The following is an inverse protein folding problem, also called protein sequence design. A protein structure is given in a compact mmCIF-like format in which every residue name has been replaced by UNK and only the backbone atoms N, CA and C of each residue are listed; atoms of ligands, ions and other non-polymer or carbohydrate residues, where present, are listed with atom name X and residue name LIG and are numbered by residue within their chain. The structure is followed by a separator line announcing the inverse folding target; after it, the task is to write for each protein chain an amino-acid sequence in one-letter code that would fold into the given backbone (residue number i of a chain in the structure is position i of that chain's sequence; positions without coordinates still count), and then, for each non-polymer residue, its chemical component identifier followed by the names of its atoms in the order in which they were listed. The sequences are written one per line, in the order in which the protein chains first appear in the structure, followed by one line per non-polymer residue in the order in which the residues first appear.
data_IF_494121302889
#
_entry.id   IF_494121302889
#
_cell.length_a   1.000
_cell.length_b   1.000
_cell.length_c   1.000
_cell.angle_alpha   90.00
_cell.angle_beta   90.00
_cell.angle_gamma   90.00
#
_symmetry.space_group_name_H-M   'P 1'
#
loop_
_entity.id
_entity.type
_entity.pdbx_description
1 polymer ?
#
# COMPACT_ATOMS: atom_id res chain seq x y z
N UNK A 1 -0.98 5.19 18.49
CA UNK A 1 -2.37 4.81 18.90
C UNK A 1 -2.57 3.57 17.73
N UNK A 2 -2.54 2.51 17.59
CA UNK A 2 -2.43 1.46 16.76
C UNK A 2 -4.12 0.90 16.75
N UNK A 3 -4.92 1.21 15.33
CA UNK A 3 -6.31 0.82 16.00
C UNK A 3 -6.88 -0.75 15.67
N UNK A 4 -5.32 -1.13 14.98
CA UNK A 4 -5.61 -2.59 14.80
C UNK A 4 -6.33 -3.00 13.03
N UNK A 5 -5.92 -4.14 12.39
CA UNK A 5 -7.00 -4.42 11.63
C UNK A 5 -8.55 -4.43 11.75
N UNK A 6 -9.37 -3.86 10.86
CA UNK A 6 -10.30 -3.77 11.10
C UNK A 6 -10.94 -4.97 9.75
N UNK A 7 -11.90 -5.42 10.14
CA UNK A 7 -12.24 -6.45 8.24
C UNK A 7 -13.72 -6.63 8.33
N UNK A 8 -14.30 -6.11 7.41
CA UNK A 8 -15.74 -6.55 6.68
C UNK A 8 -15.28 -7.22 5.97
N UNK A 9 -16.40 -8.79 6.10
CA UNK A 9 -16.96 -9.41 5.27
C UNK A 9 -17.64 -9.66 4.80
N UNK A 10 -18.31 -9.59 3.32
CA UNK A 10 -19.46 -10.20 2.79
C UNK A 10 -19.71 -11.44 1.90
N UNK A 11 -20.32 -12.70 1.87
CA UNK A 11 -20.43 -13.72 1.39
C UNK A 11 -21.95 -14.21 1.17
N UNK A 12 -21.92 -14.78 -0.47
CA UNK A 12 -23.14 -15.79 -0.22
C UNK A 12 -22.58 -17.10 -1.39
N UNK A 13 -23.51 -17.84 -0.57
CA UNK A 13 -23.04 -19.74 -0.88
C UNK A 13 -24.64 -19.56 -1.57
N UNK A 14 -24.54 -20.37 -2.67
CA UNK A 14 -25.72 -20.76 -3.30
C UNK A 14 -25.44 -22.77 -3.51
N UNK A 15 -26.58 -23.22 -2.91
CA UNK A 15 -26.32 -25.07 -3.07
C UNK A 15 -27.66 -25.78 -3.43
N UNK A 16 -26.99 -26.16 -4.32
CA UNK A 16 -28.28 -27.22 -5.20
C UNK A 16 -28.37 -28.46 -5.19
N UNK A 17 -28.95 -29.30 -4.53
CA UNK A 17 -28.96 -30.50 -3.93
C UNK A 17 -29.51 -30.68 -3.04
N UNK A 18 -29.29 -31.78 -2.19
CA UNK A 18 -28.60 -33.26 -2.85
C UNK A 18 -29.60 -33.69 -3.74
N UNK A 19 -28.97 -33.73 -5.01
CA UNK A 19 -29.38 -35.35 -5.71
C UNK A 19 -28.72 -36.33 -5.71
N UNK A 20 -29.85 -37.25 -5.99
CA UNK A 20 -29.40 -38.90 -5.76
C UNK A 20 -28.56 -39.43 -6.99
N UNK A 21 -27.07 -40.20 -6.80
CA UNK A 21 -26.22 -40.39 -8.03
C UNK A 21 -25.95 -41.61 -7.77
N UNK A 22 -27.13 -42.53 -7.99
CA UNK A 22 -27.09 -44.09 -7.46
C UNK A 22 -27.41 -43.78 -5.76
N UNK A 23 -26.89 -44.93 -4.63
CA UNK A 23 -26.89 -44.12 -3.52
C UNK A 23 -26.65 -43.60 -2.59
N UNK A 24 -25.57 -42.24 -3.42
CA UNK A 24 -25.16 -41.69 -2.82
C UNK A 24 -25.56 -40.03 -3.17
N UNK A 25 -26.00 -39.06 -2.06
CA UNK A 25 -26.33 -37.85 -2.19
C UNK A 25 -25.38 -36.63 -2.97
N UNK A 26 -25.04 -36.12 -4.15
CA UNK A 26 -24.38 -35.13 -4.47
C UNK A 26 -25.84 -33.93 -4.41
N UNK A 27 -24.61 -32.81 -4.06
CA UNK A 27 -24.77 -31.58 -3.65
C UNK A 27 -23.57 -29.94 -4.62
N UNK A 28 -24.25 -29.56 -5.33
CA UNK A 28 -23.42 -28.58 -5.89
C UNK A 28 -23.46 -27.58 -5.26
N UNK A 29 -22.10 -26.51 -4.91
CA UNK A 29 -21.98 -25.21 -4.59
C UNK A 29 -21.50 -23.75 -5.60
N UNK A 30 -22.03 -22.97 -5.23
CA UNK A 30 -21.43 -21.86 -6.04
C UNK A 30 -21.54 -20.80 -4.91
N UNK A 31 -20.25 -20.15 -4.61
CA UNK A 31 -20.48 -18.82 -3.47
C UNK A 31 -19.41 -17.79 -4.04
N UNK A 32 -19.69 -16.54 -3.72
CA UNK A 32 -18.56 -15.65 -3.68
C UNK A 32 -18.77 -14.81 -2.27
N UNK A 33 -17.30 -14.27 -1.91
CA UNK A 33 -17.43 -13.18 -0.93
C UNK A 33 -16.58 -12.18 -1.01
N UNK A 34 -17.10 -11.06 -0.76
CA UNK A 34 -15.91 -9.71 -0.45
C UNK A 34 -15.24 -9.13 0.57
N UNK A 35 -14.63 -9.24 0.72
CA UNK A 35 -13.49 -9.09 2.34
C UNK A 35 -12.72 -7.59 1.91
N UNK A 36 -13.08 -6.77 2.54
CA UNK A 36 -12.60 -5.27 2.88
C UNK A 36 -11.59 -4.93 4.02
N UNK A 37 -10.68 -4.82 4.14
CA UNK A 37 -10.01 -4.70 5.61
C UNK A 37 -9.26 -3.38 5.44
N UNK A 38 -8.77 -2.79 6.84
CA UNK A 38 -8.50 -1.62 6.91
C UNK A 38 -7.25 -1.81 7.80
N UNK A 39 -6.51 -1.21 7.91
CA UNK A 39 -5.45 -0.76 8.95
C UNK A 39 -5.22 0.76 9.30
N UNK A 40 -5.27 1.47 10.22
CA UNK A 40 -4.83 2.58 10.51
C UNK A 40 -4.14 3.21 11.91
N UNK A 41 -2.99 3.16 11.65
CA UNK A 41 -2.03 3.43 13.05
C UNK A 41 -1.48 5.23 13.01
N UNK A 42 -1.62 5.72 14.03
CA UNK A 42 -1.25 7.53 13.68
C UNK A 42 -0.55 7.47 15.73
N UNK A 43 0.54 7.98 14.68
CA UNK A 43 1.75 8.77 15.83
C UNK A 43 1.78 9.74 15.89
N UNK A 44 2.76 10.21 17.12
CA UNK A 44 2.92 11.44 17.37
C UNK A 44 4.89 11.23 17.73
N UNK A 45 5.22 12.30 17.22
CA UNK A 45 6.65 12.44 17.76
C UNK A 45 7.30 14.10 17.88
N UNK A 46 8.74 14.32 18.00
CA UNK A 46 9.66 15.41 18.51
C UNK A 46 9.71 16.39 16.79
N UNK A 47 9.63 15.57 16.17
CA UNK A 47 9.74 15.88 14.65
C UNK A 47 9.17 17.72 14.61
N UNK A 48 8.22 17.99 14.81
CA UNK A 48 7.77 19.14 14.65
C UNK A 48 8.59 20.02 15.31
N UNK A 49 8.79 20.34 16.81
CA UNK A 49 9.77 20.94 17.88
C UNK A 49 11.10 21.10 17.04
N UNK A 50 12.25 19.91 16.53
CA UNK A 50 13.35 19.86 16.11
C UNK A 50 12.93 20.94 14.58
N UNK A 51 12.03 20.80 13.79
CA UNK A 51 11.97 21.46 12.47
C UNK A 51 12.14 22.78 12.58
N UNK A 52 11.26 22.79 13.23
CA UNK A 52 10.73 24.31 13.53
C UNK A 52 12.00 25.13 14.71
N UNK A 53 13.06 24.43 15.59
CA UNK A 53 14.33 24.79 15.84
C UNK A 53 15.42 25.20 14.89
N UNK A 54 15.53 24.37 13.60
CA UNK A 54 16.17 24.50 12.71
C UNK A 54 16.12 25.57 11.51
N UNK A 55 14.48 26.15 11.87
CA UNK A 55 13.65 26.73 10.53
C UNK A 55 13.39 25.52 9.02
N UNK A 56 12.98 24.84 9.40
CA UNK A 56 12.81 23.53 8.27
C UNK A 56 11.37 23.34 8.33
N UNK A 57 10.50 23.95 9.39
CA UNK A 57 8.95 23.65 9.51
C UNK A 57 8.25 23.54 8.05
N UNK A 58 7.64 22.84 8.27
CA UNK A 58 6.43 22.67 7.24
C UNK A 58 5.39 23.22 7.58
N UNK A 59 5.10 23.75 9.10
CA UNK A 59 4.24 24.59 9.25
C UNK A 59 4.50 25.36 10.59
N UNK A 60 3.77 26.54 10.63
CA UNK A 60 4.03 27.37 12.05
C UNK A 60 3.29 26.46 13.35
N UNK A 61 1.94 25.56 13.15
CA UNK A 61 2.12 24.52 14.17
C UNK A 61 2.58 23.48 14.05
N UNK A 62 3.97 23.94 15.18
CA UNK A 62 4.67 22.53 15.78
C UNK A 62 4.16 21.53 15.69
N UNK A 63 2.81 21.20 16.29
CA UNK A 63 2.10 19.95 16.82
C UNK A 63 1.61 19.34 15.39
N UNK A 64 0.93 20.02 14.37
CA UNK A 64 0.89 19.53 13.17
C UNK A 64 1.93 18.50 12.13
N UNK A 65 3.08 19.18 12.53
CA UNK A 65 4.42 18.25 11.96
C UNK A 65 5.01 17.51 12.90
N UNK A 66 4.58 17.27 13.98
CA UNK A 66 4.68 16.18 14.77
C UNK A 66 3.97 14.88 14.65
N UNK A 67 3.31 15.26 13.75
CA UNK A 67 1.45 13.97 13.61
C UNK A 67 2.20 12.79 12.81
N UNK A 68 1.39 11.73 12.33
CA UNK A 68 1.95 10.97 11.22
C UNK A 68 1.00 9.89 11.54
N UNK A 69 1.20 9.10 9.93
CA UNK A 69 0.35 7.83 9.98
C UNK A 69 1.33 7.01 9.96
N UNK A 70 1.12 5.73 10.78
CA UNK A 70 2.37 4.64 10.79
C UNK A 70 1.93 3.97 9.49
N UNK A 71 2.90 3.53 8.72
CA UNK A 71 3.01 2.43 7.31
C UNK A 71 3.44 1.13 8.25
N UNK A 72 4.09 1.04 9.23
CA UNK A 72 4.63 -0.55 9.93
C UNK A 72 3.67 -0.98 10.84
N UNK A 73 3.70 -1.82 10.84
CA UNK A 73 2.92 -2.94 11.86
C UNK A 73 3.86 -2.85 13.15
N UNK A 74 2.84 -3.55 14.46
CA UNK A 74 3.51 -3.39 15.42
C UNK A 74 5.13 -4.17 15.55
N UNK A 75 5.68 -5.03 15.02
CA UNK A 75 6.55 -5.64 14.84
C UNK A 75 7.34 -4.87 13.57
N UNK A 76 6.84 -3.82 13.24
CA UNK A 76 8.18 -3.02 11.89
C UNK A 76 8.05 -3.13 10.69
N UNK A 77 7.06 -4.28 10.05
CA UNK A 77 6.75 -5.13 9.25
C UNK A 77 6.11 -3.71 8.24
N UNK A 78 6.70 -3.05 6.87
CA UNK A 78 5.77 -2.66 5.66
C UNK A 78 4.46 -3.49 5.22
N UNK A 79 3.22 -2.80 5.63
CA UNK A 79 1.80 -3.82 5.60
C UNK A 79 0.61 -3.03 4.59
N UNK A 80 -0.16 -3.74 3.91
CA UNK A 80 -1.18 -2.45 2.87
C UNK A 80 -1.79 -2.23 4.03
N UNK A 81 -2.21 -1.16 4.15
CA UNK A 81 -3.39 -0.23 4.67
C UNK A 81 -4.50 -0.56 5.04
N UNK A 82 -5.20 -0.45 3.36
CA UNK A 82 -6.46 -0.97 2.66
C UNK A 82 -6.51 -2.08 1.85
N UNK A 83 -6.83 -3.62 1.87
CA UNK A 83 -6.74 -4.69 1.14
C UNK A 83 -8.24 -4.64 0.87
N UNK A 84 -8.67 -5.08 -0.28
CA UNK A 84 -9.75 -5.46 -0.78
C UNK A 84 -9.98 -6.50 -1.58
N UNK A 85 -10.61 -7.84 -1.47
CA UNK A 85 -10.61 -8.92 -1.54
C UNK A 85 -11.81 -9.51 -2.27
N UNK A 86 -12.18 -10.23 -3.49
CA UNK A 86 -13.14 -10.58 -4.00
C UNK A 86 -13.13 -12.30 -4.50
N UNK A 87 -13.65 -12.86 -4.12
CA UNK A 87 -13.25 -14.40 -4.60
C UNK A 87 -15.04 -15.41 -4.86
N UNK A 88 -14.64 -15.68 -6.04
CA UNK A 88 -15.35 -16.62 -6.46
C UNK A 88 -15.53 -17.96 -6.60
N UNK A 89 -15.92 -19.06 -6.10
CA UNK A 89 -15.72 -20.39 -5.90
C UNK A 89 -16.68 -21.27 -6.35
N UNK A 90 -17.09 -22.49 -7.06
CA UNK A 90 -17.45 -23.65 -7.35
C UNK A 90 -17.29 -25.03 -6.62
N UNK A 91 -18.15 -25.85 -5.97
CA UNK A 91 -17.52 -26.39 -5.66
C UNK A 91 -18.33 -27.89 -5.54
N UNK A 92 -18.11 -29.21 -5.38
CA UNK A 92 -19.26 -30.32 -5.90
C UNK A 92 -19.09 -31.39 -4.03
N UNK A 93 -19.88 -31.64 -3.46
CA UNK A 93 -19.81 -31.97 -2.31
C UNK A 93 -20.92 -33.55 -2.46
N UNK A 94 -20.47 -34.51 -1.72
CA UNK A 94 -21.00 -35.73 -1.37
C UNK A 94 -20.59 -36.01 0.05
N UNK A 95 -22.27 -36.68 0.80
CA UNK A 95 -22.47 -36.60 2.10
C UNK A 95 -23.41 -37.88 2.18
N UNK A 96 -22.56 -38.61 3.45
CA UNK A 96 -23.02 -39.76 3.84
C UNK A 96 -22.72 -39.95 5.41
N UNK A 97 -24.45 -40.29 5.70
CA UNK A 97 -24.07 -39.73 7.39
C UNK A 97 -23.14 -38.98 7.83
N UNK A 98 -22.93 -38.86 8.54
CA UNK A 98 -22.08 -37.95 9.59
C UNK A 98 -20.41 -37.30 8.19
N UNK A 99 -20.76 -37.77 7.33
CA UNK A 99 -19.04 -37.46 6.75
C UNK A 99 -19.63 -36.58 5.49
N UNK A 100 -19.39 -35.61 5.00
CA UNK A 100 -19.18 -35.03 4.13
C UNK A 100 -17.68 -34.49 3.21
N UNK A 101 -17.71 -35.40 1.92
CA UNK A 101 -16.39 -35.04 1.15
C UNK A 101 -16.81 -33.94 -0.26
N UNK A 102 -15.97 -33.18 -0.01
CA UNK A 102 -16.01 -32.08 -1.50
C UNK A 102 -14.97 -31.56 -2.14
N UNK A 103 -14.97 -31.39 -3.15
CA UNK A 103 -14.38 -30.34 -4.08
C UNK A 103 -14.77 -28.94 -4.29
N UNK A 104 -13.44 -28.22 -3.89
CA UNK A 104 -13.99 -26.57 -4.24
C UNK A 104 -12.64 -26.22 -4.89
N UNK A 105 -13.02 -25.16 -6.34
CA UNK A 105 -12.40 -24.33 -7.13
C UNK A 105 -12.42 -23.19 -7.24
N UNK A 106 -11.83 -22.47 -6.72
CA UNK A 106 -12.26 -20.46 -6.64
C UNK A 106 -11.05 -20.26 -7.35
N UNK A 107 -11.37 -18.47 -7.66
CA UNK A 107 -10.52 -17.28 -7.98
C UNK A 107 -10.50 -16.76 -7.07
N UNK A 108 -9.58 -15.61 -6.16
CA UNK A 108 -9.73 -14.73 -6.16
C UNK A 108 -9.21 -13.77 -6.16
N UNK A 109 -9.78 -12.25 -6.94
CA UNK A 109 -8.82 -10.86 -7.27
C UNK A 109 -8.88 -10.05 -5.84
N UNK A 110 -7.29 -9.66 -5.75
CA UNK A 110 -7.29 -8.90 -4.55
C UNK A 110 -6.59 -7.38 -5.33
N UNK A 111 -6.93 -6.68 -4.37
CA UNK A 111 -6.13 -4.76 -4.69
C UNK A 111 -5.48 -4.74 -3.40
N UNK A 112 -4.13 -4.09 -3.43
CA UNK A 112 -3.60 -4.17 -1.81
C UNK A 112 -3.41 -2.51 -2.38
N UNK A 113 -3.80 -1.59 -1.31
CA UNK A 113 -3.03 -0.16 -1.35
C UNK A 113 -2.21 -0.03 0.24
N UNK A 114 -1.05 0.77 0.01
CA UNK A 114 -0.20 0.43 0.56
C UNK A 114 -0.04 2.39 0.48
N UNK A 115 0.35 2.73 1.97
CA UNK A 115 1.33 4.15 1.48
C UNK A 115 2.75 4.22 0.92
N UNK A 116 2.65 5.26 0.53
CA UNK A 116 3.91 5.94 -0.60
C UNK A 116 4.48 6.76 0.35
N UNK A 117 5.50 6.46 1.10
CA UNK A 117 6.51 6.83 2.38
C UNK A 117 7.23 7.25 1.21
N UNK A 118 7.75 8.57 0.62
CA UNK A 118 8.62 8.81 0.03
C UNK A 118 10.43 9.10 0.69
N UNK A 119 10.29 8.92 1.96
CA UNK A 119 11.67 9.19 2.21
C UNK A 119 11.93 7.54 3.16
N UNK A 120 11.02 6.60 2.97
CA UNK A 120 11.14 5.47 3.61
C UNK A 120 11.55 5.24 5.24
N UNK A 121 10.59 6.58 6.02
CA UNK A 121 11.26 6.16 7.25
C UNK A 121 9.89 5.78 8.14
N UNK A 122 9.22 4.91 7.45
CA UNK A 122 7.52 4.10 8.41
C UNK A 122 6.94 5.61 8.79
N UNK A 123 6.72 6.59 8.24
CA UNK A 123 5.78 7.44 8.99
C UNK A 123 5.67 8.30 7.65
N UNK A 124 3.95 8.12 7.47
CA UNK A 124 3.70 9.07 6.38
C UNK A 124 2.82 10.65 6.76
N UNK A 125 3.87 11.66 6.79
CA UNK A 125 3.16 12.57 7.73
C UNK A 125 2.60 13.67 6.52
N UNK A 126 2.03 15.08 7.08
CA UNK A 126 1.08 15.86 6.85
C UNK A 126 1.74 16.43 5.39
N UNK A 127 3.02 16.78 5.65
CA UNK A 127 3.75 17.29 4.30
C UNK A 127 4.18 16.32 3.30
N UNK A 128 4.16 14.96 3.55
CA UNK A 128 4.60 13.80 2.48
C UNK A 128 2.85 13.87 1.93
N UNK A 129 1.95 13.92 2.73
CA UNK A 129 0.92 13.93 2.25
C UNK A 129 0.39 14.62 1.34
N UNK A 130 0.97 15.54 1.53
CA UNK A 130 0.52 17.24 0.49
C UNK A 130 1.67 17.27 -0.80
N UNK A 131 2.30 16.44 -1.16
CA UNK A 131 3.34 16.27 -1.97
C UNK A 131 2.39 15.68 -3.06
N UNK A 132 1.25 14.86 -3.04
CA UNK A 132 0.33 14.46 -3.50
C UNK A 132 -0.99 14.60 -3.93
N UNK A 133 -1.10 15.85 -3.79
CA UNK A 133 -2.22 16.86 -3.81
C UNK A 133 -2.99 16.99 -5.02
N UNK A 134 -2.04 16.85 -6.04
CA UNK A 134 -2.05 16.94 -6.93
C UNK A 134 -2.90 15.70 -8.00
N UNK A 135 -2.21 14.64 -7.59
CA UNK A 135 -2.29 13.07 -7.72
C UNK A 135 -2.21 12.18 -6.65
N UNK A 136 -3.85 12.14 -6.35
CA UNK A 136 -4.12 11.84 -4.56
C UNK A 136 -3.72 9.68 -4.77
N UNK A 137 -4.02 9.21 -5.98
CA UNK A 137 -3.92 7.79 -6.21
C UNK A 137 -2.23 7.65 -6.09
N UNK A 138 -1.56 8.56 -6.38
CA UNK A 138 -0.17 8.28 -6.05
C UNK A 138 0.23 8.25 -3.90
N UNK A 139 -0.66 8.78 -3.46
CA UNK A 139 -0.75 8.69 -2.32
C UNK A 139 -0.31 6.80 -1.52
N UNK A 140 -0.34 6.02 -2.73
CA UNK A 140 -0.57 4.47 -2.52
C UNK A 140 0.50 3.88 -3.45
N UNK A 141 0.86 2.64 -3.22
CA UNK A 141 1.50 2.04 -3.64
C UNK A 141 0.44 0.86 -3.98
N UNK A 142 0.52 0.59 -5.24
CA UNK A 142 -0.89 -0.47 -5.49
C UNK A 142 -0.40 -1.83 -5.99
N UNK A 143 -0.41 -2.77 -5.35
CA UNK A 143 -0.22 -4.10 -6.11
C UNK A 143 -1.80 -4.80 -6.16
N UNK A 144 -2.15 -4.89 -7.40
CA UNK A 144 -3.26 -6.63 -7.91
C UNK A 144 -2.91 -7.88 -7.89
N UNK A 145 -3.80 -8.70 -7.47
CA UNK A 145 -3.28 -10.20 -7.79
C UNK A 145 -4.39 -10.74 -7.99
N UNK A 146 -4.37 -12.12 -8.45
CA UNK A 146 -5.08 -12.95 -8.80
C UNK A 146 -4.86 -14.50 -8.53
N UNK A 147 -5.77 -15.09 -7.37
CA UNK A 147 -5.15 -16.37 -6.98
C UNK A 147 -6.22 -17.21 -7.51
N UNK A 148 -5.56 -18.63 -8.09
CA UNK A 148 -6.59 -19.80 -8.10
C UNK A 148 -6.14 -20.67 -7.04
N UNK A 149 -6.94 -21.78 -6.80
CA UNK A 149 -7.33 -22.56 -5.94
C UNK A 149 -8.14 -23.73 -5.95
N UNK A 150 -7.54 -25.20 -5.95
CA UNK A 150 -8.48 -26.04 -5.88
C UNK A 150 -8.32 -26.98 -4.33
N UNK A 151 -9.09 -27.06 -3.74
CA UNK A 151 -9.36 -27.57 -2.29
C UNK A 151 -10.59 -28.86 -2.38
N UNK A 152 -9.58 -29.90 -1.85
CA UNK A 152 -10.41 -31.07 -1.72
C UNK A 152 -10.39 -30.78 -0.05
N UNK A 153 -12.15 -31.64 0.95
CA UNK A 153 -12.05 -31.06 2.27
C UNK A 153 -13.12 -32.47 2.33
N UNK A 154 -12.79 -32.84 3.83
CA UNK A 154 -13.68 -33.51 4.49
C UNK A 154 -14.02 -33.36 5.78
N UNK A 155 -15.53 -33.22 5.84
CA UNK A 155 -16.07 -32.30 6.76
C UNK A 155 -16.77 -33.81 7.90
N UNK A 156 -16.20 -33.65 8.82
CA UNK A 156 -16.92 -34.28 9.74
C UNK A 156 -18.03 -33.77 11.20
N UNK A 157 -19.30 -34.38 10.90
CA UNK A 157 -20.22 -33.45 11.77
C UNK A 157 -20.82 -34.82 12.90
N UNK A 158 -20.22 -34.02 14.42
CA UNK A 158 -20.69 -35.01 15.79
C UNK A 158 -21.49 -34.80 16.17
N UNK A 159 -22.84 -33.93 15.93
CA UNK A 159 -23.67 -33.21 16.78
C UNK A 159 -23.19 -32.23 17.59
N UNK A 160 -22.58 -32.79 18.09
CA UNK A 160 -21.50 -31.62 19.43
C UNK A 160 -20.30 -30.18 18.92
N UNK A 161 -19.70 -31.30 17.64
CA UNK A 161 -18.97 -30.90 16.99
C UNK A 161 -18.59 -30.66 15.38
N UNK A 162 -18.01 -30.04 14.91
CA UNK A 162 -18.23 -30.15 13.67
C UNK A 162 -16.03 -29.83 13.66
N UNK A 163 -15.87 -30.91 12.63
CA UNK A 163 -14.44 -30.64 12.05
C UNK A 163 -14.38 -31.14 10.85
N UNK A 164 -12.98 -30.05 10.36
CA UNK A 164 -12.91 -30.14 8.47
C UNK A 164 -11.50 -30.01 8.22
N UNK A 165 -11.19 -31.13 7.82
CA UNK A 165 -9.95 -31.39 6.95
C UNK A 165 -10.30 -30.98 5.60
N UNK A 166 -8.72 -30.13 5.42
CA UNK A 166 -9.06 -29.84 3.95
C UNK A 166 -7.28 -29.67 3.73
N UNK A 167 -7.09 -29.94 2.16
CA UNK A 167 -6.03 -29.53 1.32
C UNK A 167 -6.30 -29.05 0.03
N UNK A 168 -4.98 -28.11 -0.13
CA UNK A 168 -5.16 -27.31 -1.65
C UNK A 168 -3.63 -27.72 -2.30
N UNK A 169 -3.89 -28.95 -3.47
CA UNK A 169 -2.93 -29.04 -4.40
C UNK A 169 -2.47 -27.99 -5.05
N UNK A 170 -3.42 -27.12 -5.12
CA UNK A 170 -3.31 -25.57 -6.14
C UNK A 170 -3.54 -24.41 -5.47
N UNK A 171 -2.60 -23.53 -5.20
CA UNK A 171 -3.26 -22.49 -4.47
C UNK A 171 -1.92 -21.49 -5.05
N UNK A 172 -2.17 -20.77 -6.17
CA UNK A 172 -1.46 -19.82 -6.81
C UNK A 172 -1.60 -18.89 -6.63
N UNK A 173 -1.21 -17.83 -6.51
CA UNK A 173 -1.44 -16.20 -6.74
C UNK A 173 -0.35 -15.78 -7.86
N UNK A 174 -0.93 -15.07 -8.58
CA UNK A 174 -0.14 -14.12 -9.98
C UNK A 174 0.04 -12.80 -9.58
N UNK A 175 0.88 -11.81 -9.45
CA UNK A 175 0.56 -10.88 -9.72
C UNK A 175 0.22 -10.04 -11.04
N UNK A 176 -0.93 -9.07 -11.11
CA UNK A 176 -1.51 -8.78 -12.12
C UNK A 176 -0.87 -7.20 -12.39
N UNK A 177 -0.46 -6.68 -11.25
CA UNK A 177 0.25 -5.29 -11.21
C UNK A 177 0.98 -5.07 -9.93
N UNK A 178 2.02 -3.86 -9.89
CA UNK A 178 2.46 -3.61 -8.99
C UNK A 178 3.19 -2.45 -9.24
N UNK A 179 2.56 -0.69 -9.26
CA UNK A 179 2.66 0.47 -9.44
C UNK A 179 3.25 1.26 -8.28
N UNK A 180 4.29 1.66 -7.83
CA UNK A 180 4.67 3.04 -7.03
C UNK A 180 4.60 4.10 -7.75
N UNK A 181 4.31 5.48 -7.52
CA UNK A 181 4.72 6.47 -8.39
C UNK A 181 5.85 7.23 -7.40
N UNK A 182 6.71 7.65 -8.35
CA UNK A 182 8.33 8.45 -7.68
C UNK A 182 7.63 9.54 -7.27
N UNK A 183 8.11 10.58 -5.85
CA UNK A 183 7.90 11.69 -5.94
C UNK A 183 8.48 12.93 -7.30
N UNK A 184 7.25 13.62 -7.20
CA UNK A 184 7.95 15.06 -8.16
C UNK A 184 9.55 15.47 -7.90
N UNK A 185 10.09 15.48 -9.03
CA UNK A 185 11.63 15.91 -8.75
C UNK A 185 11.41 17.14 -9.06
N UNK A 186 12.67 18.21 -8.15
CA UNK A 186 12.55 19.63 -8.42
C UNK A 186 13.12 19.81 -9.40
N UNK A 187 12.81 20.97 -10.00
CA UNK A 187 13.44 21.68 -11.27
C UNK A 187 14.75 22.73 -10.83
N UNK A 188 15.81 21.85 -11.15
CA UNK A 188 16.75 23.08 -10.31
C UNK A 188 17.28 24.20 -11.09
N UNK A 189 16.88 24.45 -12.44
CA UNK A 189 17.46 25.43 -13.18
C UNK A 189 16.71 25.28 -14.70
N UNK A 190 16.67 25.85 -15.15
CA UNK A 190 16.14 26.59 -17.06
C UNK A 190 17.18 27.21 -17.62
N UNK A 191 17.15 27.17 -19.13
CA UNK A 191 17.78 27.84 -19.54
C UNK A 191 17.10 28.90 -20.40
N UNK A 192 17.16 29.83 -20.14
CA UNK A 192 16.38 31.07 -20.92
C UNK A 192 16.99 31.24 -22.48
N UNK A 193 16.41 30.32 -23.65
CA UNK A 193 16.15 30.18 -24.60
C UNK A 193 16.79 31.56 -25.09
N UNK A 194 16.55 32.53 -24.76
CA UNK A 194 16.46 33.80 -25.32
C UNK A 194 17.97 35.19 -25.42
N UNK A 195 17.75 34.56 -23.92
CA UNK A 195 19.06 35.68 -23.57
C UNK A 195 20.24 34.57 -23.22
N UNK A 196 20.48 33.05 -23.52
CA UNK A 196 21.42 32.23 -22.84
C UNK A 196 21.88 32.39 -21.43
N UNK A 197 21.12 32.60 -20.83
CA UNK A 197 21.13 32.64 -19.72
C UNK A 197 20.69 31.55 -18.94
N UNK A 198 21.55 31.02 -17.72
CA UNK A 198 21.42 30.07 -17.27
C UNK A 198 21.04 30.27 -15.40
N UNK A 199 19.80 30.06 -15.81
CA UNK A 199 18.49 30.45 -14.32
C UNK A 199 18.19 29.29 -12.91
N UNK A 200 18.98 29.25 -12.13
CA UNK A 200 18.89 28.61 -11.24
C UNK A 200 17.94 28.98 -10.32
N UNK A 201 17.35 27.86 -9.95
CA UNK A 201 15.95 27.88 -9.61
C UNK A 201 16.34 27.79 -7.54
N UNK A 202 17.08 29.16 -6.81
CA UNK A 202 17.55 28.90 -5.82
C UNK A 202 16.94 30.38 -4.74
N UNK A 203 16.77 30.37 -3.46
CA UNK A 203 16.46 30.83 -2.77
C UNK A 203 14.53 31.16 -3.09
N UNK A 204 14.46 32.08 -1.65
CA UNK A 204 12.78 32.02 -1.97
C UNK A 204 11.81 32.38 -3.16
N UNK A 205 12.91 33.37 -3.62
CA UNK A 205 11.97 34.24 -4.66
C UNK A 205 11.72 32.84 -6.13
N UNK A 206 12.36 31.77 -6.01
CA UNK A 206 12.50 31.18 -6.95
C UNK A 206 12.13 29.59 -6.73
N UNK A 207 11.44 29.47 -5.26
CA UNK A 207 11.48 27.72 -4.41
C UNK A 207 10.29 27.15 -5.09
N UNK A 208 9.07 28.10 -5.65
CA UNK A 208 7.82 27.64 -6.23
C UNK A 208 8.37 27.24 -7.90
N UNK A 209 9.32 27.76 -8.47
CA UNK A 209 9.35 27.51 -9.84
C UNK A 209 10.30 26.25 -9.95
N UNK A 210 10.81 25.58 -8.37
CA UNK A 210 11.52 23.68 -8.88
C UNK A 210 9.99 23.36 -9.26
N UNK A 211 8.53 23.95 -8.85
CA UNK A 211 7.79 22.54 -9.19
C UNK A 211 7.63 21.65 -8.23
N UNK A 212 7.91 21.15 -7.05
CA UNK A 212 7.80 20.30 -5.76
C UNK A 212 6.77 21.17 -5.04
N UNK A 213 6.17 20.64 -4.19
CA UNK A 213 4.95 21.21 -3.75
C UNK A 213 4.00 22.12 -4.55
N UNK A 214 2.78 21.64 -4.16
CA UNK A 214 1.87 23.20 -4.39
C UNK A 214 0.84 23.83 -3.03
N UNK A 215 2.14 23.74 -2.17
CA UNK A 215 1.51 24.10 -0.80
C UNK A 215 1.90 25.76 -0.56
N UNK A 216 0.96 26.48 0.05
CA UNK A 216 1.35 28.00 -0.44
C UNK A 216 2.30 28.27 0.54
N UNK A 217 2.84 27.60 1.78
CA UNK A 217 4.56 27.51 1.63
C UNK A 217 5.00 27.05 1.07
N UNK A 218 6.15 28.06 0.40
CA UNK A 218 7.39 27.66 -0.72
C UNK A 218 7.87 26.92 -0.09
N UNK A 219 8.48 25.23 -0.41
CA UNK A 219 9.55 24.89 0.35
C UNK A 219 10.70 25.48 0.02
N UNK A 220 11.25 26.04 1.27
CA UNK A 220 12.34 26.99 1.14
C UNK A 220 14.22 25.88 1.75
N UNK A 221 13.89 24.65 2.06
CA UNK A 221 14.58 23.85 2.36
C UNK A 221 15.59 23.78 1.32
N UNK A 222 16.69 24.65 1.05
CA UNK A 222 17.42 24.20 0.07
C UNK A 222 19.21 23.54 0.48
N UNK A 223 19.87 22.83 0.01
CA UNK A 223 20.96 22.30 0.51
C UNK A 223 22.09 22.95 -1.59
N UNK A 224 22.51 23.81 -1.59
CA UNK A 224 23.00 23.79 -2.63
C UNK A 224 24.64 24.07 -2.58
N UNK A 225 25.22 23.18 -3.06
CA UNK A 225 27.02 22.97 -3.02
C UNK A 225 27.52 24.01 -4.24
N UNK A 226 28.18 24.83 -4.13
CA UNK A 226 28.78 24.74 -5.35
C UNK A 226 30.42 24.41 -5.05
N UNK A 227 30.72 23.95 -6.96
CA UNK A 227 32.08 23.11 -6.73
C UNK A 227 32.92 23.93 -8.30
N UNK A 228 33.72 24.11 -7.78
CA UNK A 228 34.89 25.14 -8.71
C UNK A 228 35.24 23.88 -9.62
N UNK A 229 34.99 23.76 -10.97
CA UNK A 229 35.51 22.86 -12.01
C UNK A 229 36.52 23.29 -12.42
N UNK A 230 38.30 22.95 -12.46
CA UNK A 230 39.15 23.68 -12.43
C UNK A 230 38.96 22.76 -14.20
N UNK A 231 39.99 23.46 -15.44
CA UNK A 231 39.58 22.77 -16.70
C UNK A 231 40.58 21.41 -16.41
N UNK A 232 39.66 20.21 -16.97
CA UNK A 232 40.01 18.97 -16.58
C UNK A 232 39.97 18.35 -15.83
N UNK A 233 38.91 18.77 -15.07
CA UNK A 233 38.34 17.17 -14.19
C UNK A 233 38.92 16.72 -12.90
N UNK A 234 40.20 17.60 -12.65
CA UNK A 234 40.93 16.80 -11.41
C UNK A 234 40.70 17.92 -10.10
N UNK A 235 39.71 17.87 -9.08
CA UNK A 235 39.61 18.56 -8.08
C UNK A 235 40.73 19.06 -7.02
N UNK A 236 40.81 20.14 -6.67
CA UNK A 236 41.30 21.25 -6.11
C UNK A 236 42.88 19.91 -4.91
N UNK A 237 43.83 19.60 -5.11
CA UNK A 237 44.72 19.07 -4.09
C UNK A 237 44.40 20.34 -3.15
N UNK A 238 43.92 19.59 -1.98
CA UNK A 238 44.07 19.72 -0.59
C UNK A 238 45.20 19.58 0.20
N UNK A 239 45.78 21.31 0.14
CA UNK A 239 47.58 21.29 0.53
C UNK A 239 47.58 21.50 2.15
N UNK A 240 48.68 20.56 2.36
CA UNK A 240 48.60 20.17 4.06
C UNK A 240 49.07 21.44 5.06
#
# INVERSE_FOLDING_TARGET
IDLGTLSASAGLEYSYGPFLVGPVPVSISIGGSVTLEGRFAIGFDTRGLRSTLRGEAFSDNVLLDGIFIDDLDLNGNDVPEIKLEVSVYAGASVSVKVIEAGIRAGVTFGVELNWNDPNDDGKLRIDEIGIWAAKPICLFDRRGYIGFYLEFYLKFDFFLFSTTLSWRPVDETYELFNESCEPPKPILAEVDGDEQQLILYIGDNYANDRGVYNTTDNDKNEKVMVRQLSERGQGCKIGQ
#
